data_IF_341311147035
#
_entry.id   IF_341311147035
#
_cell.length_a   1.000
_cell.length_b   1.000
_cell.length_c   1.000
_cell.angle_alpha   90.00
_cell.angle_beta   90.00
_cell.angle_gamma   90.00
#
_symmetry.space_group_name_H-M   'P 1'
#
loop_
_entity.id
_entity.type
_entity.pdbx_description
1 polymer ?
#
# COMPACT_ATOMS: atom_id res chain seq x y z
N UNK A 1 19.25 6.63 1.85
CA UNK A 1 19.86 6.04 2.08
C UNK A 1 19.32 5.74 4.10
N UNK A 2 19.60 4.32 4.85
CA UNK A 2 19.13 3.94 5.40
C UNK A 2 20.32 4.52 6.74
N UNK A 3 19.80 5.20 7.59
CA UNK A 3 20.29 5.77 8.18
C UNK A 3 19.57 5.28 9.64
N UNK A 4 20.27 4.21 10.66
CA UNK A 4 19.60 3.79 11.66
C UNK A 4 18.70 2.68 12.02
N UNK A 5 19.14 1.63 11.82
CA UNK A 5 17.91 0.37 11.62
C UNK A 5 18.55 -0.27 13.24
N UNK A 6 19.31 0.32 14.52
CA UNK A 6 19.31 -0.07 15.33
C UNK A 6 19.78 0.96 16.56
N UNK A 7 18.99 1.48 17.20
CA UNK A 7 19.57 2.28 18.23
C UNK A 7 18.94 2.01 19.72
N UNK A 8 19.76 1.57 20.71
CA UNK A 8 19.56 1.24 22.03
C UNK A 8 19.02 -0.16 22.13
N UNK A 9 19.80 -1.26 21.68
CA UNK A 9 18.77 -2.74 21.85
C UNK A 9 17.48 -2.69 21.80
N UNK A 10 16.88 -1.90 21.35
CA UNK A 10 15.37 -2.21 20.45
C UNK A 10 15.81 -2.30 19.31
N UNK A 11 14.65 -2.86 18.61
CA UNK A 11 14.22 -3.21 17.32
C UNK A 11 13.73 -1.95 16.68
N UNK A 12 13.50 -0.97 16.57
CA UNK A 12 12.64 0.47 16.44
C UNK A 12 13.56 0.85 15.52
N UNK A 13 13.06 1.46 14.37
CA UNK A 13 13.05 1.56 13.35
C UNK A 13 12.24 3.38 12.56
N UNK A 14 13.24 3.59 11.82
CA UNK A 14 12.49 5.13 11.51
C UNK A 14 12.72 5.33 10.01
N UNK A 15 11.74 5.46 9.26
CA UNK A 15 11.80 5.16 7.73
C UNK A 15 10.65 6.69 7.44
N UNK A 16 11.52 7.76 6.94
CA UNK A 16 11.32 9.25 6.75
C UNK A 16 10.02 9.93 7.70
N UNK A 17 10.39 10.35 8.97
CA UNK A 17 10.07 10.42 9.88
C UNK A 17 8.36 9.92 10.70
N UNK A 18 8.56 8.15 10.24
CA UNK A 18 7.47 7.61 10.69
C UNK A 18 8.58 6.33 11.49
N UNK A 19 8.06 6.48 12.89
CA UNK A 19 8.47 5.17 13.87
C UNK A 19 7.82 4.28 14.02
N UNK A 20 8.57 3.06 13.46
CA UNK A 20 7.98 1.56 13.55
C UNK A 20 9.03 1.19 14.96
N UNK A 21 7.72 0.45 15.76
CA UNK A 21 8.28 -0.63 16.58
C UNK A 21 9.15 -1.89 16.33
N UNK A 22 9.69 -2.16 15.13
CA UNK A 22 10.15 -3.12 14.51
C UNK A 22 10.09 -3.13 13.34
N UNK A 23 11.04 -4.09 12.81
CA UNK A 23 11.33 -4.28 11.36
C UNK A 23 10.04 -5.05 10.42
N UNK A 24 8.76 -5.39 11.11
CA UNK A 24 7.85 -6.77 10.62
C UNK A 24 7.15 -5.59 9.80
N UNK A 25 6.49 -5.76 8.87
CA UNK A 25 5.19 -4.83 8.04
C UNK A 25 5.02 -6.50 7.00
N UNK A 26 3.51 -5.84 7.92
CA UNK A 26 2.58 -6.90 6.34
C UNK A 26 2.28 -6.68 5.02
N UNK A 27 2.40 -7.82 4.30
CA UNK A 27 2.12 -6.97 2.91
C UNK A 27 0.97 -6.61 2.48
N UNK A 28 0.92 -5.74 1.53
CA UNK A 28 -1.15 -5.67 1.33
C UNK A 28 -1.79 -7.03 0.59
N UNK A 29 -2.91 -7.17 0.34
CA UNK A 29 -3.61 -8.06 -0.31
C UNK A 29 -3.22 -9.40 0.85
N UNK A 30 -2.62 -9.93 1.90
CA UNK A 30 -2.49 -10.83 2.65
C UNK A 30 -3.09 -10.42 4.31
N UNK A 31 -3.24 -9.43 4.17
CA UNK A 31 -3.33 -9.20 5.96
C UNK A 31 -4.84 -8.40 6.14
N UNK A 32 -5.99 -8.30 5.06
CA UNK A 32 -7.09 -7.38 5.18
C UNK A 32 -6.74 -5.88 5.61
N UNK A 33 -7.60 -5.44 6.58
CA UNK A 33 -7.88 -4.21 7.02
C UNK A 33 -7.03 -4.65 8.96
N UNK A 34 -6.72 -6.07 8.92
CA UNK A 34 -6.27 -6.57 10.49
C UNK A 34 -7.29 -7.06 11.28
N UNK A 35 -8.91 -7.13 11.05
CA UNK A 35 -9.78 -7.66 12.03
C UNK A 35 -9.64 -8.91 12.44
N UNK A 36 -9.15 -9.58 11.29
CA UNK A 36 -9.45 -10.86 11.33
C UNK A 36 -7.99 -11.43 12.50
N UNK A 37 -7.25 -10.42 12.12
CA UNK A 37 -5.81 -11.39 12.55
C UNK A 37 -5.60 -10.58 14.20
N UNK A 38 -6.32 -9.30 14.81
CA UNK A 38 -6.48 -9.19 15.83
C UNK A 38 -6.94 -10.06 16.64
N UNK A 39 -7.89 -11.47 16.24
CA UNK A 39 -8.48 -12.44 16.94
C UNK A 39 -7.15 -13.21 17.46
N UNK A 40 -6.05 -12.92 16.95
CA UNK A 40 -5.04 -14.19 17.23
C UNK A 40 -3.79 -13.25 17.81
N UNK A 41 -3.71 -12.30 18.17
CA UNK A 41 -2.29 -11.58 18.73
C UNK A 41 -3.10 -9.97 18.21
N UNK A 42 -2.41 -9.13 19.67
CA UNK A 42 -2.43 -7.50 19.19
C UNK A 42 -1.84 -7.17 18.72
N UNK A 43 -2.63 -6.48 17.08
CA UNK A 43 -1.79 -5.90 16.25
C UNK A 43 -0.39 -4.48 16.22
N UNK A 44 -0.69 -3.76 17.62
CA UNK A 44 0.97 -3.77 18.11
C UNK A 44 2.43 -4.34 18.29
N UNK A 45 1.68 -5.79 17.82
CA UNK A 45 3.29 -6.59 18.11
C UNK A 45 3.76 -6.27 16.40
N UNK A 46 3.20 -5.91 15.71
CA UNK A 46 3.99 -5.62 14.08
C UNK A 46 3.99 -4.07 13.97
N UNK A 47 5.63 -4.08 13.65
CA UNK A 47 6.15 -2.59 13.11
C UNK A 47 5.01 -1.63 12.38
N UNK A 48 3.92 -2.43 11.26
CA UNK A 48 3.11 -1.46 10.66
C UNK A 48 2.40 -2.97 9.30
N UNK A 49 1.12 -2.07 9.28
CA UNK A 49 0.32 -3.12 8.75
C UNK A 49 -0.23 -2.05 7.24
N UNK A 50 0.33 -3.13 6.36
CA UNK A 50 0.16 -2.83 4.78
C UNK A 50 -1.21 -3.40 4.47
N UNK A 51 -2.09 -2.35 4.71
CA UNK A 51 -3.61 -2.39 4.39
C UNK A 51 -3.81 -3.19 2.97
N UNK A 52 -5.12 -3.64 2.97
CA UNK A 52 -6.35 -4.38 1.62
C UNK A 52 -5.99 -3.22 0.73
N UNK A 53 -5.59 -3.34 -0.37
CA UNK A 53 -5.52 -2.39 -1.68
C UNK A 53 -7.11 -2.00 -1.80
N UNK A 54 -6.64 -0.24 -1.49
CA UNK A 54 -8.11 0.74 -1.49
C UNK A 54 -8.04 1.15 -2.75
N UNK A 55 -9.37 1.39 -3.50
CA UNK A 55 -9.65 2.57 -4.69
C UNK A 55 -10.20 3.42 -4.44
N UNK A 56 -10.58 4.37 -5.42
CA UNK A 56 -11.38 5.82 -5.27
C UNK A 56 -12.58 5.49 -4.93
N UNK A 57 -13.21 4.52 -5.93
CA UNK A 57 -14.92 4.13 -5.56
C UNK A 57 -15.04 2.18 -4.96
N UNK A 58 -16.04 2.12 -4.32
CA UNK A 58 -16.10 0.57 -3.43
C UNK A 58 -16.13 -0.23 -4.70
N UNK A 59 -15.18 -1.32 -4.96
CA UNK A 59 -15.04 -1.95 -5.96
C UNK A 59 -15.72 -3.43 -5.64
N UNK A 60 -16.67 -3.72 -6.25
CA UNK A 60 -17.33 -5.11 -5.39
C UNK A 60 -17.59 -6.12 -6.45
N UNK A 61 -16.61 -7.34 -5.84
CA UNK A 61 -16.49 -8.64 -6.84
C UNK A 61 -18.27 -9.24 -6.98
N UNK A 62 -18.92 -9.00 -7.75
CA UNK A 62 -20.41 -10.18 -7.67
C UNK A 62 -19.48 -11.02 -7.62
N UNK A 63 -20.22 -12.28 -6.30
CA UNK A 63 -20.02 -13.25 -5.93
C UNK A 63 -19.55 -14.51 -7.62
N UNK A 64 -18.69 -14.54 -8.28
CA UNK A 64 -18.15 -15.77 -8.38
C UNK A 64 -18.02 -16.73 -7.83
N UNK A 65 -18.40 -17.56 -7.98
CA UNK A 65 -18.19 -19.55 -7.65
C UNK A 65 -17.09 -19.23 -6.42
N UNK A 66 -17.24 -19.78 -4.95
CA UNK A 66 -16.21 -20.19 -4.15
C UNK A 66 -14.74 -20.64 -5.26
N UNK A 67 -13.68 -19.58 -4.43
CA UNK A 67 -12.21 -20.15 -5.70
C UNK A 67 -12.02 -22.11 -5.35
N UNK A 68 -12.35 -22.46 -6.61
CA UNK A 68 -11.78 -23.91 -6.25
C UNK A 68 -10.72 -24.13 -5.68
N UNK A 69 -10.61 -25.51 -4.50
CA UNK A 69 -9.67 -25.60 -3.84
C UNK A 69 -8.83 -27.02 -4.61
N UNK A 70 -7.89 -26.93 -5.43
CA UNK A 70 -7.34 -27.95 -6.36
C UNK A 70 -6.62 -28.80 -4.92
N UNK A 71 -6.22 -29.95 -4.91
CA UNK A 71 -5.42 -30.73 -3.85
C UNK A 71 -4.33 -29.92 -3.63
N UNK A 72 -3.74 -29.09 -3.90
CA UNK A 72 -2.16 -28.31 -3.88
C UNK A 72 -2.16 -27.22 -3.95
N UNK A 73 -3.27 -26.68 -3.26
CA UNK A 73 -3.55 -25.20 -3.56
C UNK A 73 -4.76 -24.24 -3.22
N UNK A 74 -4.84 -23.06 -3.52
CA UNK A 74 -5.85 -21.78 -3.53
C UNK A 74 -5.99 -21.87 -4.87
N UNK A 75 -6.74 -21.12 -5.69
CA UNK A 75 -7.28 -20.42 -6.57
C UNK A 75 -8.12 -19.50 -6.51
N UNK A 76 -7.81 -18.15 -6.60
CA UNK A 76 -8.73 -17.04 -6.23
C UNK A 76 -7.90 -15.66 -7.20
N UNK A 77 -9.46 -15.47 -7.46
CA UNK A 77 -9.47 -14.15 -8.58
C UNK A 77 -10.43 -13.41 -7.67
N UNK A 78 -10.11 -12.72 -6.70
CA UNK A 78 -10.72 -11.56 -5.35
C UNK A 78 -11.31 -10.20 -6.31
N UNK A 79 -10.17 -9.69 -7.24
CA UNK A 79 -10.06 -8.63 -7.90
C UNK A 79 -10.54 -7.28 -7.03
N UNK A 80 -9.38 -7.02 -6.33
CA UNK A 80 -9.51 -5.87 -5.59
C UNK A 80 -10.87 -5.19 -4.77
N UNK A 81 -11.36 -6.15 -4.67
CA UNK A 81 -12.64 -6.19 -3.58
C UNK A 81 -13.04 -5.47 -2.25
N UNK A 82 -13.06 -4.05 -2.41
CA UNK A 82 -13.01 -3.34 -0.80
C UNK A 82 -14.12 -2.29 -1.32
N UNK A 83 -13.91 -1.69 0.17
CA UNK A 83 -15.80 -0.38 0.22
C UNK A 83 -14.82 1.04 -0.06
N UNK A 84 -13.92 1.32 -0.75
CA UNK A 84 -13.42 2.55 -1.25
C UNK A 84 -12.81 3.45 -0.30
N UNK A 85 -12.37 4.46 -0.56
CA UNK A 85 -11.39 5.27 0.40
C UNK A 85 -11.95 6.38 1.33
N UNK A 86 -13.26 6.46 0.99
CA UNK A 86 -13.66 6.83 1.80
C UNK A 86 -14.67 6.25 3.05
N UNK A 87 -15.22 4.77 2.74
CA UNK A 87 -15.33 4.31 3.65
C UNK A 87 -14.58 3.69 4.98
N UNK A 88 -13.19 3.55 4.32
CA UNK A 88 -11.68 3.61 4.57
C UNK A 88 -11.42 4.34 5.52
N UNK A 89 -11.66 5.37 5.14
CA UNK A 89 -11.55 6.78 6.10
C UNK A 89 -12.34 6.87 7.07
N UNK A 90 -13.70 6.82 7.07
CA UNK A 90 -14.64 6.92 8.05
C UNK A 90 -14.51 5.77 9.22
N UNK A 91 -14.63 4.44 8.43
CA UNK A 91 -14.98 3.41 9.34
C UNK A 91 -13.39 2.48 9.43
N UNK A 92 -12.73 2.43 9.05
CA UNK A 92 -11.55 1.13 9.53
C UNK A 92 -9.95 1.62 9.71
N UNK A 93 -10.25 2.94 9.43
CA UNK A 93 -8.84 3.52 9.76
C UNK A 93 -8.94 4.06 11.32
N UNK A 94 -10.13 4.70 11.83
CA UNK A 94 -10.49 5.06 13.24
C UNK A 94 -9.83 3.72 14.11
N UNK A 95 -10.55 2.51 13.72
CA UNK A 95 -10.39 1.51 14.46
C UNK A 95 -8.72 1.12 14.86
N UNK A 96 -7.77 1.20 13.31
CA UNK A 96 -6.60 0.75 13.02
C UNK A 96 -5.72 1.54 13.73
N UNK A 97 -6.55 3.06 14.18
CA UNK A 97 -5.47 3.74 14.86
C UNK A 97 -5.22 3.26 16.70
N UNK A 98 -6.34 3.04 16.63
CA UNK A 98 -6.64 2.31 18.18
C UNK A 98 -5.65 1.03 18.29
N UNK A 99 -5.17 0.42 17.17
CA UNK A 99 -4.34 -1.00 17.28
C UNK A 99 -2.60 -0.39 17.72
N UNK A 100 -2.47 0.83 18.04
CA UNK A 100 -1.07 1.10 18.21
C UNK A 100 0.09 0.50 16.96
N UNK A 101 -0.56 0.59 15.83
CA UNK A 101 0.80 0.00 15.04
C UNK A 101 0.72 1.22 13.95
N UNK A 102 1.47 1.29 13.05
CA UNK A 102 1.96 1.67 11.93
C UNK A 102 1.13 1.82 10.62
N UNK A 103 -0.08 2.52 10.54
CA UNK A 103 -0.81 2.15 8.97
C UNK A 103 -0.65 2.17 7.53
N UNK A 104 -0.40 1.82 7.08
CA UNK A 104 -0.18 1.85 5.49
C UNK A 104 -1.05 1.59 4.55
N UNK A 105 -1.91 2.47 4.48
CA UNK A 105 -2.90 2.62 3.04
C UNK A 105 -2.47 2.37 1.97
N UNK A 106 -2.76 1.19 1.06
CA UNK A 106 -2.24 0.77 0.08
C UNK A 106 -3.38 1.22 -1.21
N UNK A 107 -3.10 2.19 -1.97
CA UNK A 107 -4.14 2.40 -2.95
C UNK A 107 -3.22 1.81 -4.42
N UNK A 108 -4.63 1.43 -5.00
CA UNK A 108 -4.74 1.19 -6.42
C UNK A 108 -6.13 1.59 -7.16
N UNK A 109 -5.91 1.68 -8.81
CA UNK A 109 -6.64 2.61 -9.20
C UNK A 109 -6.53 2.91 -11.21
N UNK A 110 -7.06 2.81 -11.65
CA UNK A 110 -7.40 2.85 -12.77
C UNK A 110 -6.65 3.72 -14.03
N UNK A 111 -6.15 4.86 -13.62
CA UNK A 111 -5.79 5.92 -14.05
C UNK A 111 -4.73 6.54 -12.82
N UNK A 112 -3.93 7.96 -13.13
CA UNK A 112 -3.13 8.02 -12.53
C UNK A 112 -4.16 9.29 -11.85
N UNK A 113 -4.69 10.11 -11.79
CA UNK A 113 -6.14 10.70 -11.61
C UNK A 113 -6.66 10.95 -10.06
N UNK A 114 -7.17 8.67 -10.82
CA UNK A 114 -7.65 8.12 -9.21
C UNK A 114 -6.56 7.96 -8.23
N UNK A 115 -5.54 7.44 -8.36
CA UNK A 115 -4.53 7.61 -7.41
C UNK A 115 -3.90 8.74 -6.66
N UNK A 116 -3.97 9.94 -7.73
CA UNK A 116 -3.70 11.25 -7.16
C UNK A 116 -4.91 11.86 -6.04
N UNK A 117 -6.11 11.69 -6.40
CA UNK A 117 -7.32 12.02 -5.61
C UNK A 117 -7.46 10.81 -4.27
N UNK A 118 -6.84 9.76 -4.63
CA UNK A 118 -6.99 8.83 -3.20
C UNK A 118 -5.72 9.41 -2.37
N UNK A 119 -4.68 9.73 -3.14
CA UNK A 119 -3.39 10.18 -2.06
C UNK A 119 -3.84 11.51 -1.50
N UNK A 120 -4.24 12.26 -2.17
CA UNK A 120 -4.86 13.60 -1.51
C UNK A 120 -5.83 13.63 -0.33
N UNK A 121 -6.85 12.70 -0.84
CA UNK A 121 -8.00 12.26 0.90
C UNK A 121 -7.25 11.72 1.64
N UNK A 122 -6.20 10.79 1.21
CA UNK A 122 -5.15 10.41 2.51
C UNK A 122 -4.81 11.15 3.38
N UNK A 123 -3.73 11.91 2.54
CA UNK A 123 -2.66 13.21 3.09
C UNK A 123 -3.50 13.98 4.18
N UNK A 124 -5.19 13.85 3.88
CA UNK A 124 -5.80 14.90 5.50
C UNK A 124 -5.77 13.79 5.98
N UNK A 125 -6.15 12.64 6.02
CA UNK A 125 -6.30 11.42 6.85
C UNK A 125 -5.33 11.13 8.21
N UNK A 126 -5.70 10.55 9.05
CA UNK A 126 -4.64 9.75 10.00
C UNK A 126 -4.00 8.73 9.79
N UNK A 127 -3.94 8.73 7.95
CA UNK A 127 -2.75 7.23 7.80
C UNK A 127 -0.86 7.67 7.84
N UNK A 128 -0.32 6.60 8.40
CA UNK A 128 1.18 7.19 8.77
C UNK A 128 1.78 7.03 7.42
N UNK A 129 1.47 6.37 6.46
CA UNK A 129 2.07 6.28 4.77
C UNK A 129 0.82 5.97 4.16
N UNK A 130 1.24 6.33 2.99
CA UNK A 130 0.76 5.57 1.52
C UNK A 130 1.23 4.33 0.87
N UNK A 131 0.77 3.34 0.54
CA UNK A 131 1.70 2.44 -0.45
C UNK A 131 0.89 2.57 -1.89
N UNK A 132 2.00 3.27 -2.90
CA UNK A 132 1.40 3.24 -4.13
C UNK A 132 1.39 1.75 -5.27
N UNK A 133 -0.02 1.26 -5.31
CA UNK A 133 0.69 0.15 -5.68
C UNK A 133 0.35 -0.20 -7.42
N UNK A 134 1.13 -0.63 -7.78
CA UNK A 134 1.40 -0.38 -9.57
C UNK A 134 2.06 -1.30 -9.89
N UNK A 135 1.67 -2.86 -8.74
CA UNK A 135 2.39 -4.46 -9.18
C UNK A 135 1.05 -5.47 -9.35
N UNK A 136 -0.50 -4.56 -9.65
CA UNK A 136 -1.63 -5.27 -9.41
C UNK A 136 -2.19 -5.49 -10.59
N UNK A 137 -2.73 -6.88 -11.04
CA UNK A 137 -2.82 -7.56 -12.27
C UNK A 137 -4.27 -7.56 -12.29
N UNK A 138 -4.86 -7.33 -11.60
CA UNK A 138 -6.84 -7.39 -11.61
C UNK A 138 -7.23 -5.43 -11.84
N UNK A 139 -6.60 -4.99 -12.30
CA UNK A 139 -7.12 -3.41 -12.63
C UNK A 139 -6.66 -3.88 -14.18
N UNK A 140 -7.84 -3.22 -14.90
CA UNK A 140 -8.25 -3.53 -16.42
C UNK A 140 -7.55 -2.79 -17.07
N UNK A 141 -7.39 -1.49 -16.85
CA UNK A 141 -6.85 -0.16 -17.49
C UNK A 141 -5.54 0.49 -16.82
N UNK A 142 -5.29 -0.10 -15.54
CA UNK A 142 -4.06 0.22 -14.30
C UNK A 142 -3.15 -0.34 -14.35
N UNK A 143 -3.01 -0.52 -12.74
CA UNK A 143 -1.60 -1.43 -11.74
C UNK A 143 -0.56 -1.52 -13.03
N UNK A 144 -0.62 -3.12 -13.21
CA UNK A 144 0.41 -3.70 -13.93
C UNK A 144 1.17 -2.62 -15.46
N UNK A 145 -0.04 -1.88 -16.27
CA UNK A 145 0.52 -1.29 -17.39
C UNK A 145 1.42 0.11 -16.76
N UNK A 146 1.35 0.47 -15.50
CA UNK A 146 2.00 1.70 -15.09
C UNK A 146 3.04 1.11 -14.47
N UNK A 147 3.05 -0.32 -14.09
CA UNK A 147 5.19 -1.04 -13.20
C UNK A 147 5.43 -1.74 -14.25
N UNK A 148 5.53 -1.95 -15.27
CA UNK A 148 6.14 -2.10 -16.41
C UNK A 148 7.10 -1.30 -17.41
N UNK A 149 7.33 -0.01 -17.12
CA UNK A 149 8.15 0.82 -17.77
C UNK A 149 8.58 2.05 -16.72
N UNK A 150 9.89 2.27 -16.81
CA UNK A 150 10.34 3.47 -16.31
C UNK A 150 9.60 4.61 -16.35
N UNK A 151 9.18 5.24 -18.04
CA UNK A 151 8.64 6.40 -18.25
C UNK A 151 7.26 6.21 -17.58
N UNK A 152 6.81 4.96 -17.72
CA UNK A 152 5.41 4.97 -17.01
C UNK A 152 4.98 5.39 -15.38
N UNK A 153 6.24 4.42 -14.84
CA UNK A 153 6.65 4.51 -13.33
C UNK A 153 6.72 6.26 -12.77
N UNK A 154 7.61 6.92 -13.67
CA UNK A 154 8.37 8.14 -13.28
C UNK A 154 7.07 8.98 -13.22
N UNK A 155 6.25 8.74 -14.40
CA UNK A 155 4.93 9.69 -14.69
C UNK A 155 4.03 9.39 -13.64
N UNK A 156 3.40 8.30 -13.07
CA UNK A 156 2.85 8.01 -11.93
C UNK A 156 3.24 8.29 -10.74
N UNK A 157 4.23 8.00 -10.45
CA UNK A 157 5.12 8.35 -9.29
C UNK A 157 4.87 9.90 -9.16
N UNK A 158 5.39 11.03 -10.08
CA UNK A 158 5.61 12.34 -10.15
C UNK A 158 3.81 12.83 -9.70
N UNK A 159 3.26 12.33 -10.90
CA UNK A 159 1.69 12.43 -10.09
C UNK A 159 0.94 12.53 -9.29
N UNK A 160 1.13 11.30 -8.40
CA UNK A 160 0.60 11.18 -6.68
C UNK A 160 1.56 11.90 -6.02
N UNK A 161 3.09 11.94 -6.26
CA UNK A 161 3.98 12.81 -5.49
C UNK A 161 3.04 14.41 -5.41
N UNK A 162 2.58 14.93 -6.35
CA UNK A 162 2.38 15.79 -6.30
C UNK A 162 1.19 16.42 -5.46
N UNK A 163 0.59 15.33 -5.11
CA UNK A 163 -0.61 15.39 -4.74
C UNK A 163 -0.77 14.67 -2.61
N UNK A 164 0.21 14.20 -2.74
CA UNK A 164 0.53 13.29 -1.35
C UNK A 164 1.39 14.26 -0.21
N UNK A 165 1.04 14.30 0.97
CA UNK A 165 1.31 15.22 1.18
C UNK A 165 2.25 13.59 2.98
N UNK A 166 1.65 12.85 2.44
CA UNK A 166 2.40 11.66 3.50
C UNK A 166 3.70 11.03 3.06
N UNK A 167 4.86 10.10 3.81
CA UNK A 167 5.26 9.35 3.16
C UNK A 167 4.43 8.48 2.44
N UNK A 168 5.39 8.35 0.63
CA UNK A 168 4.74 7.56 -0.13
C UNK A 168 5.97 6.46 -0.44
N UNK A 169 5.51 5.29 -0.64
CA UNK A 169 6.31 3.90 -0.50
C UNK A 169 5.49 3.47 -1.98
N UNK A 170 6.42 2.90 -3.04
CA UNK A 170 5.77 2.64 -4.63
C UNK A 170 6.02 1.00 -4.40
N UNK A 171 5.47 0.37 -4.51
CA UNK A 171 4.64 -1.48 -4.20
C UNK A 171 5.39 -1.54 -6.11
N UNK A 172 6.42 -1.93 -6.02
CA UNK A 172 7.10 -2.38 -8.04
C UNK A 172 6.66 -3.46 -8.14
N UNK A 173 6.18 -3.78 -9.44
CA UNK A 173 5.88 -5.47 -10.39
C UNK A 173 7.49 -5.95 -9.82
N UNK A 174 7.24 -7.50 -9.58
CA UNK A 174 8.82 -8.22 -10.04
C UNK A 174 8.55 -8.73 -11.54
N UNK A 175 7.55 -8.67 -11.95
CA UNK A 175 7.03 -9.23 -13.66
C UNK A 175 7.91 -7.83 -14.55
N UNK A 176 9.16 -7.61 -14.32
CA UNK A 176 10.35 -6.57 -15.01
C UNK A 176 11.23 -7.02 -15.79
N UNK A 177 12.03 -6.54 -16.64
CA UNK A 177 13.42 -7.20 -16.78
C UNK A 177 14.53 -6.70 -16.17
N UNK A 178 14.25 -5.56 -15.56
CA UNK A 178 15.29 -5.00 -14.51
C UNK A 178 14.46 -4.00 -13.73
N UNK A 179 14.48 -4.65 -12.52
CA UNK A 179 13.48 -4.00 -11.28
C UNK A 179 14.66 -2.79 -10.49
N UNK A 180 15.61 -2.87 -10.91
CA UNK A 180 16.46 -1.36 -9.94
C UNK A 180 16.40 -0.94 -10.89
N UNK A 181 16.43 -0.55 -11.90
CA UNK A 181 15.96 0.61 -13.21
C UNK A 181 14.32 0.92 -12.46
N UNK A 182 13.48 0.39 -12.65
CA UNK A 182 12.10 0.92 -12.39
C UNK A 182 12.26 1.60 -11.24
N UNK A 183 13.13 1.00 -9.90
CA UNK A 183 12.85 1.98 -8.86
C UNK A 183 14.01 2.83 -8.48
N UNK A 184 14.82 2.62 -9.51
CA UNK A 184 15.44 4.31 -9.73
C UNK A 184 14.62 5.37 -10.44
N UNK A 185 13.66 4.96 -11.40
CA UNK A 185 12.53 5.90 -12.07
C UNK A 185 11.81 6.34 -10.99
N UNK A 186 11.15 5.58 -9.93
CA UNK A 186 10.43 5.97 -9.45
C UNK A 186 10.55 7.08 -7.83
N UNK A 187 12.40 6.54 -7.70
CA UNK A 187 13.04 6.81 -6.35
C UNK A 187 13.64 8.80 -7.31
N UNK A 188 13.21 8.50 -8.24
CA UNK A 188 13.99 10.37 -9.22
C UNK A 188 12.36 11.29 -9.02
N UNK A 189 11.85 10.45 -9.31
CA UNK A 189 10.10 11.66 -9.09
C UNK A 189 9.44 11.41 -7.67
N UNK A 190 9.79 10.68 -6.91
CA UNK A 190 9.32 10.74 -5.53
C UNK A 190 10.67 11.69 -4.65
N UNK A 191 10.65 12.99 -5.09
CA UNK A 191 11.81 13.75 -4.07
C UNK A 191 10.94 13.98 -2.85
N UNK A 192 11.59 14.18 -1.87
CA UNK A 192 11.12 14.20 -0.38
C UNK A 192 10.94 15.37 -0.39
N UNK A 193 9.94 15.54 0.56
CA UNK A 193 10.40 16.88 1.04
C UNK A 193 10.98 17.25 2.61
N UNK A 194 11.76 16.17 3.08
CA UNK A 194 12.41 15.91 4.21
C UNK A 194 13.87 15.67 3.95
N UNK A 195 14.17 16.66 3.84
CA UNK A 195 16.07 16.40 4.39
C UNK A 195 16.20 16.23 5.79
#
# INVERSE_FOLDING_TARGET
MLRRWFSNGGFNCEYRGVEFKNPVITASGTFGFGREYSEFYPLREIGGLSCKGITLKPEWVIRRRESPRPPSGILNAVGLQNPGVDHFIERDLPWLKEQETVVIANIAGNTPEEYAQMAEKLSESSVDMIEMNISCPNVKHGGVQFGTSCQSVGAITREVRAHCKKPLMVKLSPNVSDIAEIARAAESEAPTPYR
#
